data_IF_797025473322
#
_entry.id   IF_797025473322
#
_cell.length_a   1.000
_cell.length_b   1.000
_cell.length_c   1.000
_cell.angle_alpha   90.00
_cell.angle_beta   90.00
_cell.angle_gamma   90.00
#
_symmetry.space_group_name_H-M   'P 1'
#
loop_
_entity.id
_entity.type
_entity.pdbx_description
1 polymer ?
#
# COMPACT_ATOMS: atom_id res chain seq x y z
N UNK A 1 22.12 5.01 17.47
CA UNK A 1 22.03 4.18 15.93
C UNK A 1 21.39 3.00 15.82
N UNK A 2 20.19 2.91 15.52
CA UNK A 2 19.84 1.61 14.80
C UNK A 2 20.80 0.77 14.17
N UNK A 3 21.39 -0.39 14.50
CA UNK A 3 21.55 -1.35 13.54
C UNK A 3 21.06 -1.99 11.90
N UNK A 4 21.71 -1.92 11.07
CA UNK A 4 21.15 -2.39 9.47
C UNK A 4 20.40 -3.62 9.91
N UNK A 5 20.53 -4.40 10.55
CA UNK A 5 19.93 -5.76 10.64
C UNK A 5 18.74 -5.97 11.56
N UNK A 6 18.37 -4.78 12.16
CA UNK A 6 17.42 -3.77 12.85
C UNK A 6 16.67 -3.51 12.09
N UNK A 7 16.86 -2.68 11.15
CA UNK A 7 15.97 -1.80 10.89
C UNK A 7 15.43 -2.77 9.18
N UNK A 8 17.07 -3.69 8.90
CA UNK A 8 15.80 -4.42 7.69
C UNK A 8 14.98 -5.71 8.22
N UNK A 9 14.99 -5.80 9.81
CA UNK A 9 13.63 -7.01 10.20
C UNK A 9 12.28 -6.28 9.95
N UNK A 10 12.60 -4.43 11.01
CA UNK A 10 11.21 -3.94 11.11
C UNK A 10 10.47 -3.77 9.31
N UNK A 11 11.65 -3.52 8.44
CA UNK A 11 10.97 -2.83 7.32
C UNK A 11 10.23 -4.44 6.71
N UNK A 12 10.92 -5.51 7.00
CA UNK A 12 10.48 -6.69 6.62
C UNK A 12 9.10 -7.13 7.63
N UNK A 13 8.61 -7.16 8.57
CA UNK A 13 8.08 -7.16 9.11
C UNK A 13 6.50 -6.42 9.22
N UNK A 14 6.65 -4.40 8.00
CA UNK A 14 6.04 -3.89 8.02
C UNK A 14 5.65 -4.25 6.57
N UNK A 15 6.19 -4.63 5.70
CA UNK A 15 6.10 -5.24 4.17
C UNK A 15 4.92 -6.16 4.63
N UNK A 16 5.19 -7.62 5.34
CA UNK A 16 3.85 -8.42 5.70
C UNK A 16 3.09 -7.73 6.14
N UNK A 17 3.04 -6.42 7.15
CA UNK A 17 1.63 -6.42 7.36
C UNK A 17 0.95 -5.12 6.57
N UNK A 18 1.41 -4.71 5.29
CA UNK A 18 1.13 -4.08 3.88
C UNK A 18 0.51 -5.20 3.27
N UNK A 19 1.07 -6.07 3.02
CA UNK A 19 0.21 -7.49 2.23
C UNK A 19 -0.85 -7.79 3.15
N UNK A 20 -1.05 -8.19 4.18
CA UNK A 20 -2.31 -8.91 5.25
C UNK A 20 -3.06 -7.59 4.83
N UNK A 21 -2.71 -6.49 5.25
CA UNK A 21 -3.89 -5.31 4.95
C UNK A 21 -4.08 -4.93 3.06
N UNK A 22 -3.96 -5.72 2.51
CA UNK A 22 -3.93 -5.41 0.92
C UNK A 22 -3.39 -4.35 0.66
N UNK A 23 -2.27 -3.48 1.24
CA UNK A 23 -1.33 -2.48 0.65
C UNK A 23 0.01 -2.94 -0.08
N UNK A 24 0.00 -3.11 -1.50
CA UNK A 24 1.14 -2.65 -2.08
C UNK A 24 1.95 -1.69 -1.73
N UNK A 25 3.20 -1.61 -0.91
CA UNK A 25 3.86 -0.66 -0.79
C UNK A 25 4.98 0.10 -2.09
N UNK A 26 5.27 -1.06 -2.68
CA UNK A 26 6.14 -0.73 -3.85
C UNK A 26 4.93 0.35 -4.73
N UNK A 27 3.77 -0.53 -5.11
CA UNK A 27 3.27 0.49 -6.04
C UNK A 27 3.04 1.70 -5.68
N UNK A 28 2.62 2.10 -4.46
CA UNK A 28 2.71 3.73 -3.39
C UNK A 28 3.37 4.28 -3.62
N UNK A 29 5.05 3.64 -3.32
CA UNK A 29 5.82 4.32 -3.67
C UNK A 29 5.66 4.40 -5.56
N UNK A 30 5.98 4.47 -5.76
CA UNK A 30 5.91 4.14 -7.61
C UNK A 30 5.07 5.40 -8.05
N UNK A 31 3.78 5.37 -7.20
CA UNK A 31 1.95 5.98 -7.52
C UNK A 31 2.75 7.70 -6.57
N UNK A 32 3.71 7.61 -5.88
CA UNK A 32 4.28 8.90 -5.17
C UNK A 32 3.38 9.17 -4.18
N UNK A 33 2.45 7.93 -3.43
CA UNK A 33 1.83 8.18 -2.43
C UNK A 33 2.76 7.83 -1.12
N UNK A 34 3.47 7.38 -0.57
CA UNK A 34 4.31 7.38 0.04
C UNK A 34 5.97 7.87 -0.37
N UNK A 35 6.72 8.32 0.38
CA UNK A 35 7.99 8.84 -0.03
C UNK A 35 8.90 8.04 0.39
N UNK A 36 10.16 7.85 -0.01
CA UNK A 36 11.07 6.77 0.36
C UNK A 36 11.99 7.09 1.81
N UNK A 37 11.38 8.82 2.10
CA UNK A 37 12.04 8.89 3.63
C UNK A 37 10.88 8.97 4.64
N UNK A 38 9.66 9.17 3.96
CA UNK A 38 8.80 8.68 5.26
C UNK A 38 8.55 7.69 5.63
N UNK A 39 9.10 6.42 4.32
CA UNK A 39 9.24 5.09 4.53
C UNK A 39 10.40 4.84 5.37
N UNK A 40 11.59 5.31 5.65
CA UNK A 40 12.44 5.03 6.20
C UNK A 40 12.12 5.54 7.56
N UNK A 41 11.42 6.87 8.15
CA UNK A 41 11.00 7.19 9.28
C UNK A 41 9.95 6.18 9.99
N UNK A 42 9.12 6.03 8.97
CA UNK A 42 8.04 4.41 9.51
C UNK A 42 8.72 3.44 9.83
N UNK A 43 10.21 2.91 9.48
CA UNK A 43 10.76 1.53 9.58
C UNK A 43 11.15 2.60 11.19
N UNK A 44 12.06 3.42 11.07
CA UNK A 44 12.38 4.26 12.44
C UNK A 44 11.27 3.61 13.68
N UNK A 45 10.57 4.45 13.11
CA UNK A 45 9.03 4.39 14.26
C UNK A 45 9.14 3.10 14.69
N UNK A 46 8.57 1.84 13.80
CA UNK A 46 8.36 0.51 14.14
C UNK A 46 10.01 -0.28 15.19
N UNK A 47 10.62 0.41 14.75
CA UNK A 47 12.04 -0.17 15.80
C UNK A 47 11.79 0.44 16.81
N UNK A 48 10.97 1.08 17.45
CA UNK A 48 10.46 1.67 19.11
C UNK A 48 9.19 1.10 19.21
N UNK A 49 8.61 0.47 18.56
CA UNK A 49 8.01 -0.27 18.93
C UNK A 49 7.51 -1.41 20.15
N UNK A 50 6.90 -1.05 21.02
CA UNK A 50 7.63 -1.83 22.67
C UNK A 50 6.98 -3.32 22.48
N UNK A 51 6.19 -3.90 21.72
CA UNK A 51 5.64 -5.29 21.59
C UNK A 51 5.91 -5.43 19.93
N UNK A 52 7.58 -5.78 19.61
CA UNK A 52 7.74 -6.67 18.01
C UNK A 52 7.17 -8.23 18.30
N UNK A 53 7.38 -8.67 19.28
CA UNK A 53 7.07 -10.30 19.69
C UNK A 53 5.09 -10.27 19.39
N UNK A 54 4.80 -9.72 19.49
CA UNK A 54 2.70 -9.41 19.58
C UNK A 54 2.33 -9.27 18.01
N UNK A 55 3.61 -8.44 17.42
CA UNK A 55 3.59 -8.01 15.71
C UNK A 55 3.88 -9.58 15.02
N UNK A 56 4.50 -10.27 15.07
CA UNK A 56 4.70 -11.46 14.72
C UNK A 56 3.56 -12.19 15.10
N UNK A 57 2.87 -12.26 15.60
CA UNK A 57 2.58 -13.71 16.41
C UNK A 57 1.11 -12.63 14.93
N UNK A 58 0.63 -11.27 15.43
CA UNK A 58 -0.72 -11.33 15.06
C UNK A 58 -0.29 -11.32 12.79
N UNK A 59 0.57 -11.34 12.52
CA UNK A 59 1.18 -11.28 11.43
C UNK A 59 1.08 -12.98 11.15
N UNK A 60 1.07 -14.10 12.01
CA UNK A 60 1.27 -15.59 11.78
C UNK A 60 -0.29 -15.59 11.73
N UNK A 61 -1.15 -15.29 12.16
CA UNK A 61 -2.56 -15.64 12.59
C UNK A 61 -3.32 -14.80 11.17
N UNK A 62 -2.85 -13.70 10.67
CA UNK A 62 -3.47 -13.60 9.37
C UNK A 62 -2.58 -13.76 8.00
N UNK A 63 -1.50 -14.71 7.97
CA UNK A 63 -0.60 -15.19 7.27
C UNK A 63 -1.20 -15.27 5.51
N UNK A 64 -2.70 -15.78 5.91
CA UNK A 64 -3.04 -16.42 5.16
C UNK A 64 -3.45 -15.10 4.09
N UNK A 65 -4.50 -14.07 4.65
CA UNK A 65 -4.31 -12.67 4.22
C UNK A 65 -2.94 -11.65 3.35
N UNK A 66 -1.97 -12.46 3.30
CA UNK A 66 -0.88 -11.99 2.90
C UNK A 66 -0.21 -12.75 1.78
N UNK A 67 -0.53 -14.30 1.14
CA UNK A 67 -0.24 -15.14 0.64
C UNK A 67 -1.11 -15.45 -0.15
N UNK A 68 -2.50 -15.32 0.10
CA UNK A 68 -3.52 -16.02 -0.60
C UNK A 68 -3.85 -14.51 -1.48
N UNK A 69 -4.05 -14.14 -2.68
CA UNK A 69 -4.45 -13.21 -3.93
C UNK A 69 -6.02 -13.42 -3.13
N UNK A 70 -6.68 -14.28 -2.84
CA UNK A 70 -8.28 -14.21 -3.03
C UNK A 70 -8.85 -14.21 -1.54
N UNK A 71 -7.81 -14.08 -0.18
CA UNK A 71 -8.43 -14.48 1.07
C UNK A 71 -8.35 -12.55 1.27
N UNK A 72 -9.39 -12.76 2.11
CA UNK A 72 -9.83 -11.21 2.26
C UNK A 72 -8.74 -10.46 3.41
N UNK A 73 -8.48 -9.17 2.68
CA UNK A 73 -7.56 -8.66 3.44
C UNK A 73 -8.08 -7.68 4.86
N UNK A 74 -6.86 -8.18 5.76
CA UNK A 74 -7.25 -7.52 7.01
C UNK A 74 -7.97 -6.03 7.31
N UNK A 75 -9.16 -5.62 8.07
CA UNK A 75 -9.72 -4.09 7.49
C UNK A 75 -8.53 -2.95 8.41
N UNK A 76 -7.61 -3.27 9.58
CA UNK A 76 -6.90 -2.34 10.30
C UNK A 76 -6.02 -3.26 10.79
N UNK A 77 -4.68 -2.59 11.09
CA UNK A 77 -3.88 -2.88 11.87
C UNK A 77 -4.21 -2.97 12.84
N UNK A 78 -3.05 -3.99 14.13
CA UNK A 78 -3.38 -3.77 15.59
C UNK A 78 -3.12 -2.49 16.04
N UNK A 79 -3.86 -2.42 17.37
CA UNK A 79 -3.78 -0.81 17.76
C UNK A 79 -2.22 -0.14 18.57
N UNK A 80 -1.68 -0.88 19.03
CA UNK A 80 -0.51 -1.15 19.53
C UNK A 80 0.61 -0.61 18.46
N UNK A 81 -0.14 -0.87 16.88
CA UNK A 81 0.90 -0.53 15.67
C UNK A 81 1.45 0.73 16.15
N UNK A 82 2.66 1.48 16.03
CA UNK A 82 3.04 3.02 15.97
C UNK A 82 2.59 3.45 14.86
N UNK A 83 2.85 2.52 13.69
CA UNK A 83 1.85 3.17 12.09
C UNK A 83 0.87 2.75 11.75
N UNK A 84 -0.13 2.22 12.65
CA UNK A 84 -1.24 2.17 12.19
C UNK A 84 -1.99 3.47 11.56
N UNK A 85 -1.33 4.56 11.52
CA UNK A 85 -2.70 5.85 10.93
C UNK A 85 -2.02 5.76 9.43
N UNK A 86 -0.57 5.73 9.32
CA UNK A 86 -0.12 5.39 7.83
C UNK A 86 -0.74 4.61 7.29
N UNK A 87 -0.56 3.31 7.67
CA UNK A 87 -1.69 1.97 7.21
C UNK A 87 -3.30 2.19 6.63
N UNK A 88 -3.53 2.84 7.71
CA UNK A 88 -4.90 3.37 7.23
C UNK A 88 -5.19 4.25 6.14
N UNK A 89 -4.13 5.21 6.54
CA UNK A 89 -4.45 6.43 5.34
C UNK A 89 -4.12 5.79 4.09
N UNK A 90 -3.14 4.99 3.90
CA UNK A 90 -2.37 4.75 2.29
C UNK A 90 -3.90 3.75 2.00
N UNK A 91 -4.54 2.71 2.57
CA UNK A 91 -5.60 1.75 2.89
C UNK A 91 -6.85 2.61 1.90
N UNK A 92 -7.01 3.46 2.94
CA UNK A 92 -8.27 4.94 2.59
C UNK A 92 -8.07 5.37 0.77
N UNK A 93 -7.16 5.39 0.46
CA UNK A 93 -6.27 5.84 -1.10
C UNK A 93 -6.79 4.84 -2.10
N UNK A 94 -6.25 3.55 -1.47
CA UNK A 94 -6.54 2.36 -2.02
C UNK A 94 -7.88 2.34 -2.84
N UNK A 95 -8.73 2.39 -1.60
CA UNK A 95 -9.95 2.17 -1.90
C UNK A 95 -10.83 3.48 -2.71
N UNK A 96 -10.12 4.90 -2.61
CA UNK A 96 -10.83 6.21 -3.23
C UNK A 96 -10.30 5.96 -4.69
N UNK A 97 -8.76 5.19 -5.02
CA UNK A 97 -8.75 5.12 -6.20
C UNK A 97 -9.78 3.97 -7.07
N UNK A 98 -9.84 2.91 -6.30
CA UNK A 98 -10.69 1.55 -6.92
C UNK A 98 -11.90 2.40 -7.42
N UNK A 99 -12.45 3.02 -6.40
CA UNK A 99 -13.79 3.83 -6.92
C UNK A 99 -14.02 5.34 -7.97
N UNK A 100 -12.47 5.61 -7.86
CA UNK A 100 -12.42 6.42 -9.23
C UNK A 100 -12.08 5.49 -10.40
N UNK A 101 -11.39 4.50 -10.74
CA UNK A 101 -11.54 3.67 -11.88
C UNK A 101 -12.71 3.13 -12.39
N UNK A 102 -13.99 2.82 -11.37
CA UNK A 102 -15.34 2.92 -12.05
C UNK A 102 -15.98 3.77 -12.62
N UNK A 103 -15.41 4.96 -12.16
CA UNK A 103 -16.27 6.43 -13.13
C UNK A 103 -15.63 6.76 -14.24
N UNK A 104 -15.06 6.01 -14.79
CA UNK A 104 -14.15 6.61 -16.08
C UNK A 104 -14.61 5.22 -17.42
N UNK A 105 -15.95 5.02 -17.52
CA UNK A 105 -15.94 4.65 -19.05
C UNK A 105 -15.22 6.13 -19.73
N UNK A 106 -14.25 5.28 -20.37
CA UNK A 106 -13.14 6.03 -21.63
C UNK A 106 -14.20 5.53 -23.02
N UNK A 107 -14.54 6.72 -23.13
CA UNK A 107 -15.25 7.38 -24.57
C UNK A 107 -14.10 7.31 -25.68
N UNK A 108 -13.26 6.04 -26.18
CA UNK A 108 -12.52 6.03 -27.03
C UNK A 108 -13.10 6.87 -28.33
N UNK A 109 -13.62 8.33 -28.64
CA UNK A 109 -14.26 8.08 -29.77
C UNK A 109 -13.01 8.23 -30.32
N UNK A 110 -12.77 7.49 -31.14
CA UNK A 110 -11.95 7.09 -32.42
C UNK A 110 -13.03 7.64 -33.55
N UNK A 111 -12.38 9.01 -34.14
CA UNK A 111 -13.44 9.69 -34.83
C UNK A 111 -12.16 10.57 -35.68
N UNK A 112 -11.26 9.74 -36.12
CA UNK A 112 -9.95 10.40 -37.42
C UNK A 112 -11.14 10.94 -38.85
N UNK A 113 -11.54 11.90 -38.91
CA UNK A 113 -12.34 12.57 -40.13
C UNK A 113 -11.53 13.45 -40.70
N UNK A 114 -10.57 12.68 -41.50
CA UNK A 114 -9.90 12.58 -42.81
C UNK A 114 -10.54 13.11 -43.54
N UNK A 115 -11.92 14.25 -43.39
CA UNK A 115 -12.68 15.06 -44.32
C UNK A 115 -11.72 16.41 -45.42
N UNK A 116 -11.16 15.98 -46.28
CA UNK A 116 -10.33 16.46 -47.22
C UNK A 116 -10.81 17.57 -47.91
N UNK A 117 -10.70 19.03 -47.56
CA UNK A 117 -11.38 20.17 -48.25
C UNK A 117 -10.69 20.37 -49.97
N UNK A 118 -11.40 19.96 -50.85
CA UNK A 118 -11.08 20.97 -51.89
C UNK A 118 -10.38 20.05 -53.66
N UNK A 119 -11.62 20.31 -54.43
CA UNK A 119 -11.23 21.11 -55.60
C UNK A 119 -12.66 20.72 -56.50
N UNK A 120 -12.95 21.88 -56.85
CA UNK A 120 -14.16 22.19 -58.47
C UNK A 120 -13.19 23.57 -57.97
#
# INVERSE_FOLDING_TARGET
>A
MYGRKTLNRHAALMNRMAQVLGINLTERMIRGKISGEEWREAVVRCTNCSDPGECMHWLAEHAEAGTDPNARPVAEAPSYCTNKMMMARLRRQITEEELTEDLMPENVAEGEGDGYPGKC
#
